data_IF_114889434684
#
_entry.id   IF_114889434684
#
_cell.length_a   1.000
_cell.length_b   1.000
_cell.length_c   1.000
_cell.angle_alpha   90.00
_cell.angle_beta   90.00
_cell.angle_gamma   90.00
#
_symmetry.space_group_name_H-M   'P 1'
#
loop_
_entity.id
_entity.type
_entity.pdbx_description
1 polymer ?
#
# COMPACT_ATOMS: atom_id res chain seq x y z
N UNK A 1 -5.50 -2.67 -17.14
CA UNK A 1 -4.48 -1.42 -16.89
C UNK A 1 -3.12 -1.75 -16.26
N UNK A 2 -2.53 -3.06 -15.62
CA UNK A 2 -1.29 -3.15 -15.17
C UNK A 2 -0.29 -3.39 -16.74
N UNK A 3 -0.37 -4.25 -17.57
CA UNK A 3 -0.12 -4.28 -18.93
C UNK A 3 -0.04 -3.43 -19.14
N UNK A 4 -0.89 -2.44 -19.30
CA UNK A 4 -0.09 -0.95 -20.00
C UNK A 4 0.18 -0.37 -19.47
N UNK A 5 0.53 0.00 -17.89
CA UNK A 5 1.45 0.88 -17.12
C UNK A 5 2.85 0.24 -17.67
N UNK A 6 2.57 -1.15 -17.33
CA UNK A 6 4.59 -1.70 -17.56
C UNK A 6 5.07 -1.75 -18.61
N UNK A 7 3.93 -1.65 -19.75
CA UNK A 7 4.20 -1.54 -21.21
C UNK A 7 5.11 -0.86 -21.61
N UNK A 8 4.80 0.55 -20.97
CA UNK A 8 4.87 1.94 -21.14
C UNK A 8 6.39 2.49 -20.25
N UNK A 9 6.14 1.45 -19.18
CA UNK A 9 8.18 1.66 -18.42
C UNK A 9 8.80 0.68 -19.42
N UNK A 10 8.47 -0.30 -19.86
CA UNK A 10 9.31 -1.00 -20.38
C UNK A 10 10.08 -0.28 -21.95
N UNK A 11 9.34 0.26 -22.69
CA UNK A 11 9.13 1.34 -23.67
C UNK A 11 10.18 2.37 -23.31
N UNK A 12 9.96 2.69 -22.60
CA UNK A 12 10.74 3.84 -21.57
C UNK A 12 12.04 3.92 -21.20
N UNK A 13 12.22 2.58 -20.58
CA UNK A 13 13.62 1.55 -19.56
C UNK A 13 13.88 0.68 -20.44
N UNK A 14 14.05 0.48 -21.98
CA UNK A 14 13.97 -0.35 -22.43
C UNK A 14 14.32 -1.52 -22.11
N UNK A 15 14.11 -1.76 -21.34
CA UNK A 15 13.96 -3.32 -20.53
C UNK A 15 15.23 -3.51 -19.19
N UNK A 16 16.15 -2.17 -19.35
CA UNK A 16 17.65 -1.98 -18.68
C UNK A 16 17.04 -1.89 -17.58
N UNK A 17 17.56 -2.03 -16.17
CA UNK A 17 17.48 -1.81 -14.65
C UNK A 17 18.83 0.19 -14.55
N UNK A 18 17.63 0.75 -14.18
CA UNK A 18 17.91 1.83 -14.10
C UNK A 18 18.59 2.05 -12.82
N UNK A 19 20.38 1.95 -12.74
CA UNK A 19 20.81 2.53 -11.61
C UNK A 19 20.72 4.05 -10.79
N UNK A 20 20.46 3.78 -9.58
CA UNK A 20 20.37 5.42 -8.74
C UNK A 20 22.05 5.56 -8.40
N UNK A 21 22.55 5.89 -9.52
CA UNK A 21 23.86 7.03 -9.33
C UNK A 21 24.20 7.34 -8.35
N UNK A 22 25.79 7.29 -7.61
CA UNK A 22 26.62 7.22 -6.76
C UNK A 22 26.03 9.20 -6.86
N UNK A 23 25.24 9.40 -5.63
CA UNK A 23 25.22 10.88 -5.19
C UNK A 23 24.74 10.69 -3.86
N UNK A 24 25.01 11.96 -3.04
CA UNK A 24 24.36 11.62 -1.29
C UNK A 24 23.42 11.50 -0.95
N UNK A 25 22.67 11.63 -1.96
CA UNK A 25 21.36 11.15 -1.83
C UNK A 25 20.87 9.96 -2.32
N UNK A 26 21.22 8.54 -2.56
CA UNK A 26 21.16 7.34 -2.83
C UNK A 26 21.88 7.01 -1.42
N UNK A 27 22.83 7.64 -0.65
CA UNK A 27 23.23 6.81 1.01
C UNK A 27 21.94 7.16 1.68
N UNK A 28 21.23 8.10 1.59
CA UNK A 28 20.21 8.54 2.22
C UNK A 28 19.04 7.93 2.04
N UNK A 29 18.70 7.20 0.63
CA UNK A 29 17.77 6.53 0.00
C UNK A 29 18.61 4.82 0.56
N UNK A 30 19.51 4.44 0.89
CA UNK A 30 19.93 3.48 1.20
C UNK A 30 20.07 3.11 2.48
N UNK A 31 20.14 4.06 3.57
CA UNK A 31 19.61 3.97 4.83
C UNK A 31 18.13 3.71 4.72
N UNK A 32 17.13 4.36 3.92
CA UNK A 32 15.87 3.82 3.90
C UNK A 32 15.56 2.16 3.61
N UNK A 33 16.37 1.98 2.63
CA UNK A 33 16.60 0.42 2.00
C UNK A 33 16.87 -0.35 2.99
N UNK A 34 18.29 -0.65 3.24
CA UNK A 34 19.25 -1.34 3.81
C UNK A 34 19.64 -0.50 5.17
N UNK A 35 19.68 0.02 5.67
CA UNK A 35 19.69 0.51 6.93
C UNK A 35 18.98 -0.42 7.93
N UNK A 36 19.76 -1.23 9.29
CA UNK A 36 19.54 -1.80 10.20
C UNK A 36 19.31 -0.85 11.46
N UNK A 37 18.28 -0.46 11.59
CA UNK A 37 18.44 0.53 12.87
C UNK A 37 18.44 -0.98 14.07
N UNK A 38 19.47 -0.88 14.78
CA UNK A 38 19.19 -2.01 15.87
C UNK A 38 18.93 -3.29 15.37
N UNK A 39 19.35 -3.69 14.35
CA UNK A 39 19.20 -5.37 13.82
C UNK A 39 18.36 -5.34 12.73
N UNK A 40 17.41 -4.58 12.62
CA UNK A 40 16.14 -4.62 12.03
C UNK A 40 15.79 -3.86 10.51
N UNK A 41 15.65 -4.08 9.30
CA UNK A 41 15.79 -3.39 8.15
C UNK A 41 14.81 -2.33 8.61
N UNK A 42 15.10 -1.14 7.80
CA UNK A 42 14.25 -0.05 8.06
C UNK A 42 12.40 -0.01 7.43
N UNK A 43 12.25 -1.09 6.49
CA UNK A 43 11.52 -1.37 5.70
C UNK A 43 9.89 -1.97 6.85
N UNK A 44 10.91 -2.39 7.65
CA UNK A 44 9.94 -3.55 8.61
C UNK A 44 9.48 -2.46 9.85
N UNK A 45 10.07 -1.62 10.35
CA UNK A 45 9.63 0.03 10.71
C UNK A 45 8.58 0.58 9.89
N UNK A 46 9.19 0.76 8.81
CA UNK A 46 7.48 1.54 7.93
C UNK A 46 6.55 0.87 7.82
N UNK A 47 6.85 -0.33 7.90
CA UNK A 47 5.56 -1.17 7.40
C UNK A 47 4.75 -0.92 9.09
N UNK A 48 5.40 -1.12 10.32
CA UNK A 48 4.90 -1.02 11.60
C UNK A 48 4.37 0.34 12.17
N UNK A 49 5.07 1.50 11.55
CA UNK A 49 4.34 2.94 11.31
C UNK A 49 2.90 2.85 10.54
N UNK A 50 3.03 2.46 9.64
CA UNK A 50 2.20 2.48 8.41
C UNK A 50 0.56 1.78 9.34
N UNK A 51 1.05 0.21 9.39
CA UNK A 51 0.04 -0.34 10.10
C UNK A 51 -0.29 -0.05 11.43
N UNK A 52 0.39 0.56 12.65
CA UNK A 52 -0.09 1.44 13.62
C UNK A 52 -0.89 2.80 13.18
N UNK A 53 -0.85 3.61 12.21
CA UNK A 53 -1.65 4.50 11.52
C UNK A 53 -3.09 4.10 11.27
N UNK A 54 -2.71 2.92 10.12
CA UNK A 54 -4.02 2.66 9.54
C UNK A 54 -5.21 1.78 11.08
N UNK A 55 -4.33 1.22 11.89
CA UNK A 55 -5.00 0.48 13.21
C UNK A 55 -5.77 1.93 13.64
N UNK A 56 -5.11 2.96 14.01
CA UNK A 56 -4.97 4.14 14.55
C UNK A 56 -6.66 4.37 13.95
N UNK A 57 -6.39 4.91 12.54
CA UNK A 57 -7.28 5.45 11.71
C UNK A 57 -8.71 4.89 11.56
N UNK A 58 -8.93 3.32 11.60
CA UNK A 58 -9.53 2.57 11.43
C UNK A 58 -10.85 2.35 12.73
N UNK A 59 -9.86 1.81 13.51
CA UNK A 59 -10.38 2.47 15.28
C UNK A 59 -11.03 3.56 15.74
N UNK A 60 -10.15 4.64 15.62
CA UNK A 60 -10.39 5.31 16.63
C UNK A 60 -11.01 6.91 15.81
N UNK A 61 -11.11 6.88 14.48
CA UNK A 61 -11.27 8.07 13.61
C UNK A 61 -13.04 7.92 13.11
N UNK A 62 -13.50 8.92 12.87
CA UNK A 62 -14.91 9.10 12.03
C UNK A 62 -14.84 8.00 10.33
N UNK A 63 -14.01 8.43 10.00
CA UNK A 63 -13.21 7.97 8.63
C UNK A 63 -13.78 6.24 8.24
N UNK A 64 -12.49 5.68 9.18
CA UNK A 64 -12.97 4.33 9.65
C UNK A 64 -14.69 3.50 9.89
N UNK A 65 -14.69 4.30 10.60
CA UNK A 65 -16.87 4.10 10.23
C UNK A 65 -17.29 3.99 9.62
N UNK A 66 -17.03 5.08 8.70
CA UNK A 66 -17.75 5.39 7.10
C UNK A 66 -17.37 4.45 6.29
N UNK A 67 -15.67 4.40 6.56
CA UNK A 67 -15.80 3.05 5.70
C UNK A 67 -16.48 1.41 5.62
N UNK A 68 -16.29 0.99 7.01
CA UNK A 68 -17.06 -0.13 6.71
C UNK A 68 -18.83 0.03 7.01
N UNK A 69 -19.08 1.37 7.06
CA UNK A 69 -20.85 1.72 6.43
C UNK A 69 -20.85 1.37 5.16
N UNK A 70 -19.99 2.35 4.42
CA UNK A 70 -19.94 1.95 3.14
C UNK A 70 -19.53 0.62 2.09
N UNK A 71 -18.98 -0.36 3.55
CA UNK A 71 -18.15 -1.71 2.51
C UNK A 71 -20.15 -2.54 3.07
N UNK A 72 -20.14 -2.06 3.82
CA UNK A 72 -21.67 -3.05 4.39
C UNK A 72 -22.82 -2.74 3.74
N UNK A 73 -23.62 -1.31 3.09
CA UNK A 73 -24.28 -0.99 2.38
C UNK A 73 -23.97 0.24 1.87
N UNK A 74 -23.78 0.38 0.56
CA UNK A 74 -23.42 1.73 0.00
C UNK A 74 -24.90 2.79 0.18
N UNK A 75 -26.28 2.12 -0.57
CA UNK A 75 -27.51 3.15 -0.46
C UNK A 75 -28.06 3.24 0.83
N UNK A 76 -27.82 2.55 2.05
CA UNK A 76 -28.21 2.75 3.44
C UNK A 76 -26.74 4.24 4.09
N UNK A 77 -25.85 3.86 4.03
CA UNK A 77 -24.76 5.04 3.98
C UNK A 77 -24.89 6.19 3.72
N UNK A 78 -25.43 6.39 2.19
CA UNK A 78 -25.96 7.73 1.61
C UNK A 78 -27.24 8.44 2.30
N UNK A 79 -28.12 7.77 2.73
CA UNK A 79 -29.24 7.92 2.80
C UNK A 79 -29.16 7.92 4.35
N UNK A 80 -28.20 7.30 5.42
CA UNK A 80 -27.70 8.33 6.54
C UNK A 80 -26.75 9.85 6.30
N UNK A 81 -26.67 10.43 5.85
CA UNK A 81 -26.10 11.64 5.25
C UNK A 81 -24.94 11.57 4.74
N UNK A 82 -23.93 10.20 4.87
CA UNK A 82 -23.08 10.11 4.07
C UNK A 82 -22.39 10.16 3.22
N UNK A 83 -21.45 11.47 2.80
CA UNK A 83 -21.05 12.06 1.50
C UNK A 83 -20.55 10.32 1.06
N UNK A 84 -21.32 9.66 0.75
CA UNK A 84 -20.13 8.01 -0.06
C UNK A 84 -19.44 8.46 -0.97
N UNK A 85 -19.08 9.58 -2.00
CA UNK A 85 -17.93 10.11 -2.79
C UNK A 85 -16.68 10.44 -2.17
N UNK A 86 -17.28 11.47 -1.11
CA UNK A 86 -15.99 11.81 -0.46
C UNK A 86 -15.19 10.50 0.21
N UNK A 87 -15.55 9.56 0.72
CA UNK A 87 -15.13 8.46 1.20
C UNK A 87 -14.46 7.84 -0.02
N UNK A 88 -15.08 7.47 -0.31
CA UNK A 88 -14.27 7.13 -1.54
C UNK A 88 -13.11 7.23 -2.26
N UNK A 89 -13.39 8.86 -2.60
CA UNK A 89 -12.34 9.46 -3.02
C UNK A 89 -10.70 9.23 -1.84
N UNK A 90 -11.22 9.32 -0.78
CA UNK A 90 -10.20 9.72 0.39
C UNK A 90 -9.58 8.19 0.43
N UNK A 91 -10.60 6.82 0.22
CA UNK A 91 -10.17 5.75 0.45
C UNK A 91 -9.12 5.06 -0.92
N UNK A 92 -9.45 5.94 -2.03
CA UNK A 92 -8.46 5.84 -3.27
C UNK A 92 -7.11 6.09 -4.00
N UNK A 93 -7.06 7.86 -2.55
CA UNK A 93 -5.60 7.93 -2.64
C UNK A 93 -4.99 7.47 -1.82
N UNK A 94 -5.64 6.83 -0.46
CA UNK A 94 -4.62 6.71 0.62
C UNK A 94 -3.93 5.39 -0.06
N UNK A 95 -5.03 4.21 -0.91
CA UNK A 95 -4.17 3.38 -2.12
C UNK A 95 -2.92 3.62 -2.48
N UNK A 96 -3.39 4.69 -3.22
CA UNK A 96 -2.66 4.98 -3.76
C UNK A 96 -1.57 5.71 -3.41
N UNK A 97 -0.98 6.34 -2.32
CA UNK A 97 -0.29 6.63 -1.11
C UNK A 97 0.60 5.65 -1.23
N UNK A 98 -0.24 4.57 -0.34
CA UNK A 98 0.58 3.36 -0.06
C UNK A 98 1.04 2.43 -0.92
N UNK A 99 -0.01 2.35 -1.97
CA UNK A 99 0.79 1.82 -2.94
C UNK A 99 2.98 2.63 -3.59
N UNK A 100 2.25 4.12 -3.16
CA UNK A 100 3.26 4.77 -3.81
C UNK A 100 4.57 4.62 -2.24
N UNK A 101 4.45 4.43 -1.24
CA UNK A 101 5.47 4.24 -0.33
C UNK A 101 6.15 3.08 -0.95
N UNK A 102 5.25 1.86 -1.10
CA UNK A 102 6.18 0.49 -1.08
C UNK A 102 6.87 0.48 -3.02
N UNK A 103 6.21 1.10 -3.64
CA UNK A 103 7.37 1.46 -4.59
C UNK A 103 8.61 2.13 -4.71
N UNK A 104 8.45 3.01 -3.39
CA UNK A 104 9.89 3.54 -3.32
C UNK A 104 10.96 2.87 -2.39
N UNK A 105 9.92 2.04 -1.38
CA UNK A 105 10.35 1.11 -0.43
C UNK A 105 11.84 0.03 -1.56
N UNK A 106 10.85 -0.24 -1.99
CA UNK A 106 11.31 -1.20 -3.12
C UNK A 106 12.89 -0.68 -3.99
N UNK A 107 12.34 0.11 -4.88
CA UNK A 107 13.54 0.71 -5.76
C UNK A 107 14.64 0.93 -4.89
N UNK A 108 14.07 1.32 -3.46
CA UNK A 108 15.63 1.95 -2.25
C UNK A 108 16.36 0.58 -2.01
N UNK A 109 15.77 -0.82 -1.74
CA UNK A 109 16.16 -2.48 -1.63
C UNK A 109 17.02 -2.90 -2.99
N UNK A 110 16.38 -2.24 -3.97
CA UNK A 110 17.02 -3.48 -4.97
C UNK A 110 18.02 -1.71 -5.34
N UNK A 111 18.28 -0.71 -5.31
CA UNK A 111 19.44 0.42 -5.20
C UNK A 111 19.06 0.30 -7.40
N UNK A 112 17.74 0.33 -7.64
CA UNK A 112 17.92 -0.10 -9.45
C UNK A 112 16.15 -0.40 -9.46
N UNK A 113 16.17 0.51 -10.27
CA UNK A 113 14.21 0.73 -10.86
C UNK A 113 14.30 -0.59 -11.95
N UNK A 114 13.77 -1.69 -12.00
CA UNK A 114 13.31 -2.71 -12.44
C UNK A 114 12.16 -2.90 -12.75
N UNK A 115 11.34 -2.69 -14.16
CA UNK A 115 10.32 -2.84 -14.82
C UNK A 115 9.92 -3.53 -14.33
N UNK A 116 9.90 -4.76 -14.06
CA UNK A 116 9.84 -5.92 -13.88
C UNK A 116 9.48 -6.54 -12.27
N UNK A 117 9.69 -5.30 -11.25
CA UNK A 117 9.76 -5.30 -9.64
C UNK A 117 8.23 -5.35 -9.23
N UNK A 118 8.10 -5.95 -8.45
CA UNK A 118 6.83 -5.85 -8.00
C UNK A 118 5.44 -6.42 -8.85
N UNK A 119 6.01 -7.36 -9.64
CA UNK A 119 5.08 -8.39 -10.61
C UNK A 119 4.26 -9.59 -9.68
N UNK A 120 3.17 -9.28 -9.40
CA UNK A 120 2.33 -9.97 -8.71
C UNK A 120 1.76 -9.54 -7.24
N UNK A 121 2.80 -8.65 -6.60
CA UNK A 121 2.38 -7.97 -5.83
C UNK A 121 0.80 -7.52 -5.09
N UNK A 122 0.24 -7.14 -6.40
CA UNK A 122 -1.16 -6.70 -6.48
C UNK A 122 -2.25 -7.97 -6.46
N UNK A 123 -1.85 -8.85 -6.58
CA UNK A 123 -3.11 -10.27 -6.15
C UNK A 123 -2.17 -11.01 -4.78
N UNK A 124 -0.91 -10.99 -4.45
CA UNK A 124 -0.50 -11.18 -3.13
C UNK A 124 -0.84 -10.39 -2.13
N UNK A 125 -1.10 -8.85 -2.22
CA UNK A 125 -2.15 -7.85 -1.64
C UNK A 125 -3.71 -8.12 -1.34
N UNK A 126 -4.14 -8.36 -2.54
CA UNK A 126 -5.67 -9.33 -1.97
C UNK A 126 -5.53 -10.52 -1.28
N UNK A 127 -4.44 -11.02 -1.76
CA UNK A 127 -4.85 -12.72 -1.33
C UNK A 127 -4.37 -12.37 0.28
N UNK A 128 -3.39 -11.85 0.59
CA UNK A 128 -3.30 -11.40 2.38
C UNK A 128 -4.55 -10.85 2.66
N UNK A 129 -4.93 -9.92 2.44
CA UNK A 129 -6.13 -9.12 2.90
C UNK A 129 -7.42 -10.00 3.20
N UNK A 130 -7.68 -11.27 2.01
CA UNK A 130 -8.94 -12.13 2.00
C UNK A 130 -8.40 -13.22 2.74
N UNK A 131 -6.96 -13.63 2.91
CA UNK A 131 -6.55 -14.15 4.02
C UNK A 131 -6.95 -13.95 5.11
N UNK A 132 -6.67 -12.94 5.57
CA UNK A 132 -6.56 -12.25 6.85
C UNK A 132 -7.83 -12.07 7.11
N UNK A 133 -8.87 -12.11 6.87
CA UNK A 133 -10.32 -12.34 7.07
C UNK A 133 -11.74 -11.21 6.53
N UNK A 134 -10.84 -10.24 5.72
CA UNK A 134 -11.28 -9.23 5.17
C UNK A 134 -12.73 -9.58 4.45
N UNK A 135 -13.53 -9.21 4.29
CA UNK A 135 -14.41 -9.86 3.02
C UNK A 135 -14.45 -8.76 2.49
N UNK A 136 -14.42 -9.47 0.54
CA UNK A 136 -14.97 -9.02 -0.81
C UNK A 136 -16.27 -8.26 -0.64
N UNK A 137 -17.07 -8.81 -0.37
CA UNK A 137 -18.73 -8.26 -0.29
C UNK A 137 -18.46 -7.00 0.54
N UNK A 138 -17.56 -6.80 1.52
CA UNK A 138 -17.90 -5.50 1.88
C UNK A 138 -17.92 -5.33 3.59
N UNK A 139 -17.59 -4.13 4.39
CA UNK A 139 -18.56 -4.28 5.63
C UNK A 139 -18.48 -5.26 6.92
N UNK A 140 -17.26 -6.00 6.79
CA UNK A 140 -16.63 -7.14 7.84
C UNK A 140 -15.02 -7.32 7.33
N UNK A 141 -14.04 -6.53 8.41
CA UNK A 141 -12.62 -6.96 8.07
C UNK A 141 -12.49 -6.55 9.96
N UNK A 142 -10.98 -7.41 9.79
CA UNK A 142 -9.64 -6.86 10.65
C UNK A 142 -8.60 -6.58 9.82
N UNK A 143 -8.23 -5.39 10.50
CA UNK A 143 -6.65 -4.80 9.66
C UNK A 143 -5.41 -5.73 10.68
N UNK A 144 -5.89 -6.03 11.59
CA UNK A 144 -5.06 -7.38 12.61
C UNK A 144 -4.60 -8.50 12.00
N UNK A 145 -5.74 -9.24 11.58
CA UNK A 145 -6.46 -10.24 10.46
C UNK A 145 -5.31 -10.07 9.33
N UNK A 146 -5.13 -9.07 8.60
CA UNK A 146 -4.18 -8.88 7.64
C UNK A 146 -2.97 -9.01 7.64
N UNK A 147 -2.39 -8.28 9.04
CA UNK A 147 -1.01 -8.72 9.57
C UNK A 147 -0.81 -10.00 9.97
N UNK A 148 -1.72 -10.87 10.49
CA UNK A 148 -1.25 -12.24 11.19
C UNK A 148 -1.67 -13.66 9.57
N UNK A 149 -2.66 -13.35 8.30
CA UNK A 149 -2.70 -14.42 7.53
C UNK A 149 -3.31 -15.05 8.00
N UNK A 150 -4.52 -14.94 8.99
CA UNK A 150 -5.22 -15.94 9.71
C UNK A 150 -6.54 -15.74 9.85
#
# INVERSE_FOLDING_TARGET
MMLLLRGVTMVYTNGSPVNTGFTDVADTFGWFGIGRPLGVPTPIWIMAIVFIAAWYMLHHTRLGRYIYALGGNEAATRLSGISVDRVKIIVYSLCGLLAALAGVIEVARLSSAQPTAGTGYELDAIAAVVLGGTSLAGGKGRIVGTLIGR
#
